data_IF_680070472375
#
_entry.id   IF_680070472375
#
_cell.length_a   1.000
_cell.length_b   1.000
_cell.length_c   1.000
_cell.angle_alpha   90.00
_cell.angle_beta   90.00
_cell.angle_gamma   90.00
#
_symmetry.space_group_name_H-M   'P 1'
#
loop_
_entity.id
_entity.type
_entity.pdbx_description
1 polymer ?
#
# COMPACT_ATOMS: atom_id res chain seq x y z
N UNK A 1 3.29 -14.62 -39.32
CA UNK A 1 1.59 -13.38 -39.39
C UNK A 1 1.44 -14.18 -37.42
N UNK A 2 2.68 -13.00 -36.60
CA UNK A 2 2.08 -11.29 -36.82
C UNK A 2 0.44 -11.65 -35.99
N UNK A 3 -0.05 -11.32 -34.69
CA UNK A 3 0.42 -10.30 -33.87
C UNK A 3 0.14 -10.77 -32.47
N UNK A 4 0.89 -10.93 -31.27
CA UNK A 4 0.63 -10.87 -30.27
C UNK A 4 0.24 -9.40 -29.89
N UNK A 5 -0.74 -9.17 -29.79
CA UNK A 5 -1.46 -7.89 -29.39
C UNK A 5 -1.47 -7.65 -27.87
N UNK A 6 -0.12 -7.07 -27.36
CA UNK A 6 0.42 -6.69 -26.43
C UNK A 6 -0.50 -5.37 -25.61
N UNK A 7 -1.79 -5.75 -25.32
CA UNK A 7 -2.40 -5.18 -24.60
C UNK A 7 -1.70 -3.79 -24.02
N UNK A 8 -1.52 -2.63 -24.15
CA UNK A 8 -0.83 -1.20 -23.37
C UNK A 8 -1.96 -1.18 -22.72
N UNK A 9 -2.14 -1.68 -21.51
CA UNK A 9 -2.68 -1.44 -20.31
C UNK A 9 -2.75 0.36 -19.98
N UNK A 10 -2.76 0.98 -20.85
CA UNK A 10 -2.67 2.63 -20.53
C UNK A 10 -3.32 2.72 -19.16
N UNK A 11 -2.51 2.82 -17.96
CA UNK A 11 -3.19 3.51 -16.79
C UNK A 11 -2.81 4.79 -16.27
N UNK A 12 -2.41 5.27 -17.47
CA UNK A 12 -2.60 6.94 -17.61
C UNK A 12 -4.36 7.66 -17.38
N UNK A 13 -4.57 7.59 -16.06
CA UNK A 13 -5.57 8.87 -15.51
C UNK A 13 -6.17 9.17 -16.78
N UNK A 14 -7.23 8.21 -16.85
CA UNK A 14 -8.64 8.71 -17.66
C UNK A 14 -9.19 9.85 -16.18
N UNK A 15 -9.92 10.87 -16.94
CA UNK A 15 -10.54 12.07 -16.68
C UNK A 15 -11.91 11.18 -16.00
N UNK A 16 -11.75 11.43 -14.63
CA UNK A 16 -12.50 10.78 -13.05
C UNK A 16 -11.77 9.50 -12.55
N UNK A 17 -10.27 9.69 -12.85
CA UNK A 17 -9.48 8.58 -11.97
C UNK A 17 -8.92 9.14 -11.01
N UNK A 18 -8.87 9.28 -9.60
CA UNK A 18 -8.82 9.96 -8.57
C UNK A 18 -7.58 8.91 -7.58
N UNK A 19 -6.07 9.44 -7.60
CA UNK A 19 -5.31 9.66 -6.72
C UNK A 19 -4.86 10.18 -5.20
N UNK A 20 -4.13 9.51 -4.53
CA UNK A 20 -4.13 9.87 -3.55
C UNK A 20 -2.31 9.66 -3.25
N UNK A 21 -1.44 10.51 -3.70
CA UNK A 21 -0.69 11.23 -3.37
C UNK A 21 0.40 10.89 -1.65
N UNK A 22 0.99 9.65 -1.43
CA UNK A 22 1.57 9.79 -0.44
C UNK A 22 2.34 10.76 -0.03
N UNK A 23 3.25 11.22 -1.15
CA UNK A 23 4.62 12.68 -1.20
C UNK A 23 3.73 13.62 -0.42
N UNK A 24 2.36 13.89 -0.91
CA UNK A 24 1.74 15.64 -0.38
C UNK A 24 0.87 15.31 0.50
N UNK A 25 0.37 14.53 0.86
CA UNK A 25 -0.74 13.63 1.61
C UNK A 25 -2.03 14.27 1.49
N UNK A 26 -2.35 14.27 -0.25
CA UNK A 26 -3.65 14.83 -0.34
C UNK A 26 -3.96 14.03 -1.75
N UNK A 27 -5.78 13.95 -1.86
CA UNK A 27 -5.87 13.77 -3.24
C UNK A 27 -5.76 14.89 -4.48
N UNK A 28 -5.39 14.11 -5.29
CA UNK A 28 -5.04 14.51 -6.96
C UNK A 28 -6.12 13.99 -7.92
N UNK A 29 -6.37 14.66 -9.24
CA UNK A 29 -6.99 13.98 -10.51
C UNK A 29 -5.64 13.99 -11.45
N UNK A 30 -5.32 12.49 -11.66
CA UNK A 30 -4.63 12.58 -12.40
C UNK A 30 -3.23 12.34 -12.20
N UNK A 31 -2.39 12.06 -12.88
CA UNK A 31 -0.92 11.45 -12.33
C UNK A 31 0.08 12.72 -12.29
N UNK A 32 0.21 13.49 -11.06
CA UNK A 32 1.02 14.54 -10.60
C UNK A 32 2.49 14.27 -10.01
N UNK A 33 1.98 12.85 -8.55
CA UNK A 33 3.04 11.99 -8.61
C UNK A 33 3.40 11.11 -9.10
N UNK A 34 4.53 10.52 -9.00
CA UNK A 34 4.91 9.50 -9.68
C UNK A 34 4.41 7.92 -9.13
N UNK A 35 3.90 7.01 -9.69
CA UNK A 35 3.40 6.26 -9.78
C UNK A 35 4.06 5.28 -8.30
N UNK A 36 5.08 5.37 -7.60
CA UNK A 36 5.72 5.05 -6.55
C UNK A 36 4.99 5.83 -5.25
N UNK A 37 4.82 6.75 -5.56
CA UNK A 37 3.74 7.58 -4.37
C UNK A 37 2.71 8.22 -4.50
N UNK A 38 2.31 7.06 -4.81
CA UNK A 38 0.59 7.30 -5.49
C UNK A 38 -0.22 6.26 -4.91
N UNK A 39 -1.31 6.25 -3.98
CA UNK A 39 -2.39 5.00 -4.15
C UNK A 39 -3.78 5.61 -5.06
N UNK A 40 -3.91 4.05 -5.42
CA UNK A 40 -5.12 4.22 -6.76
C UNK A 40 -4.52 3.19 -7.79
N UNK A 41 -6.20 3.94 -8.73
CA UNK A 41 -6.38 4.55 -9.19
C UNK A 41 -8.62 4.54 -8.78
N UNK A 42 -8.68 5.56 -7.83
CA UNK A 42 -10.29 4.97 -7.08
C UNK A 42 -11.07 6.02 -7.94
N UNK A 43 -12.25 5.10 -8.45
CA UNK A 43 -13.30 6.12 -8.95
C UNK A 43 -14.09 7.25 -8.36
N UNK A 44 -13.69 7.43 -6.98
CA UNK A 44 -14.53 9.03 -6.64
C UNK A 44 -13.22 9.98 -5.93
N UNK A 45 -13.25 11.06 -5.88
CA UNK A 45 -12.25 11.74 -4.71
C UNK A 45 -12.45 11.26 -3.19
N UNK A 46 -13.69 10.54 -2.91
CA UNK A 46 -13.50 10.17 -1.71
C UNK A 46 -13.42 8.71 -1.45
N UNK A 47 -13.35 7.97 -2.37
CA UNK A 47 -12.23 6.93 -2.07
C UNK A 47 -10.70 7.31 -2.30
N UNK A 48 -10.19 8.10 -2.45
CA UNK A 48 -8.95 8.34 -2.44
C UNK A 48 -8.90 8.86 -0.86
N UNK A 49 -9.69 10.21 -0.54
CA UNK A 49 -9.46 10.37 0.36
C UNK A 49 -9.45 9.43 1.61
N UNK A 50 -10.15 8.22 1.62
CA UNK A 50 -10.25 7.26 2.56
C UNK A 50 -9.13 6.45 2.29
N UNK A 51 -8.67 6.28 0.83
CA UNK A 51 -7.67 5.62 0.77
C UNK A 51 -6.81 4.86 2.19
N UNK A 52 -6.35 5.74 3.17
CA UNK A 52 -4.89 5.46 3.98
C UNK A 52 -5.92 4.85 5.26
N UNK A 53 -7.42 5.66 5.35
CA UNK A 53 -8.17 4.45 6.71
C UNK A 53 -8.50 3.55 5.98
N UNK A 54 -8.69 3.13 4.96
CA UNK A 54 -9.14 2.00 4.39
C UNK A 54 -7.95 0.52 4.49
N UNK A 55 -6.80 1.38 4.25
CA UNK A 55 -5.36 0.89 4.54
C UNK A 55 -4.99 0.48 5.66
N UNK A 56 -5.12 1.12 6.61
CA UNK A 56 -4.90 0.82 8.49
C UNK A 56 -6.05 -0.28 8.48
N UNK A 57 -7.17 0.17 8.15
CA UNK A 57 -7.92 -0.84 8.69
C UNK A 57 -8.17 -2.21 8.25
N UNK A 58 -7.61 -2.17 7.29
CA UNK A 58 -7.25 -3.99 6.39
C UNK A 58 -5.95 -4.40 6.85
N UNK A 59 -4.88 -3.23 7.38
CA UNK A 59 -3.51 -3.78 7.86
C UNK A 59 -3.74 -4.35 9.36
N UNK A 60 -4.80 -3.55 10.02
CA UNK A 60 -5.10 -4.62 11.20
C UNK A 60 -5.74 -5.69 10.88
N UNK A 61 -7.10 -5.49 10.62
CA UNK A 61 -7.88 -6.78 10.19
C UNK A 61 -6.74 -8.06 9.96
N UNK A 62 -5.12 -7.74 9.15
CA UNK A 62 -4.59 -8.98 8.90
C UNK A 62 -3.69 -8.91 9.40
N UNK A 63 -3.17 -8.27 10.88
CA UNK A 63 -2.30 -8.27 12.02
C UNK A 63 -3.27 -9.27 12.48
N UNK A 64 -4.37 -9.70 13.16
CA UNK A 64 -5.13 -10.00 13.39
C UNK A 64 -5.62 -11.59 13.02
N UNK A 65 -6.00 -11.53 11.98
CA UNK A 65 -6.27 -13.19 11.14
C UNK A 65 -5.45 -14.43 11.60
N UNK A 66 -5.73 -15.20 12.06
CA UNK A 66 -5.04 -16.18 12.42
C UNK A 66 -4.44 -17.40 11.36
N UNK A 67 -5.01 -16.88 9.99
CA UNK A 67 -4.73 -17.52 8.76
C UNK A 67 -3.17 -17.20 8.43
N UNK A 68 -2.72 -16.39 8.84
CA UNK A 68 -1.77 -15.63 8.92
C UNK A 68 -0.54 -15.75 10.07
N UNK A 69 -1.18 -15.54 11.03
CA UNK A 69 -0.67 -15.43 12.50
C UNK A 69 -0.42 -16.84 13.59
N UNK A 70 -0.22 -17.96 12.77
CA UNK A 70 -0.46 -19.11 13.12
C UNK A 70 0.93 -19.55 13.77
N UNK A 71 1.88 -19.04 13.04
CA UNK A 71 3.01 -19.08 13.26
C UNK A 71 3.70 -18.79 15.22
N UNK A 72 4.27 -19.84 15.77
CA UNK A 72 4.40 -19.22 17.21
C UNK A 72 6.23 -18.59 16.93
N UNK A 73 6.95 -18.69 15.83
CA UNK A 73 7.96 -18.45 15.64
C UNK A 73 8.34 -17.41 14.95
N UNK A 74 7.14 -16.61 14.26
CA UNK A 74 6.98 -15.22 13.99
C UNK A 74 7.58 -14.30 14.51
N UNK A 75 8.54 -13.06 14.08
CA UNK A 75 9.26 -12.38 15.27
C UNK A 75 8.04 -11.72 15.99
N UNK A 76 6.79 -11.42 15.38
CA UNK A 76 5.61 -10.60 16.12
C UNK A 76 4.33 -11.51 17.04
N UNK A 77 4.86 -12.91 17.05
CA UNK A 77 4.26 -13.62 17.76
C UNK A 77 5.24 -14.59 18.99
N UNK A 78 5.79 -14.06 19.26
CA UNK A 78 6.89 -14.31 20.65
C UNK A 78 6.98 -13.82 21.47
N UNK A 79 6.94 -13.91 22.98
CA UNK A 79 7.11 -13.60 23.66
C UNK A 79 8.26 -12.36 24.24
N UNK A 80 8.80 -12.09 23.12
CA UNK A 80 10.02 -11.34 23.45
C UNK A 80 9.83 -10.47 21.88
N UNK A 81 8.89 -9.85 21.69
CA UNK A 81 8.83 -8.95 20.69
C UNK A 81 9.60 -7.73 20.44
N UNK A 82 10.65 -7.37 21.04
CA UNK A 82 11.92 -6.50 21.47
C UNK A 82 12.46 -6.99 19.59
N UNK A 83 12.00 -5.67 18.77
CA UNK A 83 13.43 -6.33 17.74
C UNK A 83 14.94 -5.11 18.26
N UNK A 84 15.64 -6.30 18.48
CA UNK A 84 17.20 -5.85 18.89
C UNK A 84 17.38 -4.85 18.43
N UNK A 85 17.70 -3.18 19.16
CA UNK A 85 18.48 -2.25 18.97
C UNK A 85 19.44 -2.56 17.96
N UNK A 86 19.48 -2.00 16.60
CA UNK A 86 20.55 -2.27 15.79
C UNK A 86 21.91 -1.60 15.96
N UNK A 87 21.65 -0.43 17.32
CA UNK A 87 23.02 0.03 18.15
C UNK A 87 23.36 -0.47 19.45
N UNK A 88 23.25 -1.63 19.51
CA UNK A 88 24.28 -2.09 20.41
C UNK A 88 25.31 -2.97 20.06
N UNK A 89 26.52 -1.70 19.46
CA UNK A 89 27.67 -2.42 19.47
C UNK A 89 28.39 -2.65 20.82
N UNK A 90 28.53 -3.82 20.78
CA UNK A 90 29.47 -4.64 22.03
C UNK A 90 30.57 -4.34 21.42
N UNK A 91 31.62 -3.43 22.70
CA UNK A 91 32.43 -3.17 22.37
C UNK A 91 33.98 -4.62 21.94
#
# INVERSE_FOLDING_TARGET
MGLFSIFRRDTSGKPGEWYYCLRHGRVEEGPDCPAKDRLGPYPDRAGAERALRTARDRDEEWRTDPRWNDNPDHPDNGPAGGSPDPGATGR
#
